data_IF_836041297004
#
_entry.id   IF_836041297004
#
_cell.length_a   1.000
_cell.length_b   1.000
_cell.length_c   1.000
_cell.angle_alpha   90.00
_cell.angle_beta   90.00
_cell.angle_gamma   90.00
#
_symmetry.space_group_name_H-M   'P 1'
#
loop_
_entity.id
_entity.type
_entity.pdbx_description
1 polymer ?
#
# COMPACT_ATOMS: atom_id res chain seq x y z
N UNK A 1 6.11 -9.53 -13.47
CA UNK A 1 7.27 -9.60 -12.58
C UNK A 1 6.86 -7.92 -11.67
N UNK A 2 6.35 -8.78 -10.36
CA UNK A 2 5.88 -7.29 -9.49
C UNK A 2 6.73 -6.50 -9.42
N UNK A 3 6.82 -4.61 -9.91
CA UNK A 3 7.72 -3.76 -8.81
C UNK A 3 6.89 -3.13 -8.19
N UNK A 4 7.45 -3.10 -6.89
CA UNK A 4 6.88 -2.56 -5.80
C UNK A 4 7.70 -1.08 -4.87
N UNK A 5 6.86 -0.06 -4.82
CA UNK A 5 7.76 0.81 -4.46
C UNK A 5 7.01 1.44 -2.81
N UNK A 6 7.75 0.95 -1.90
CA UNK A 6 7.09 1.16 -0.31
C UNK A 6 7.48 2.03 0.35
N UNK A 7 6.09 3.20 0.46
CA UNK A 7 7.05 4.44 1.02
C UNK A 7 6.22 4.67 2.37
N UNK A 8 7.28 4.52 3.30
CA UNK A 8 7.32 4.50 4.97
C UNK A 8 6.59 5.83 5.25
N UNK A 9 6.08 6.04 6.35
CA UNK A 9 5.86 7.45 6.88
C UNK A 9 7.01 7.80 7.51
N UNK A 10 7.41 9.38 7.43
CA UNK A 10 8.43 9.88 7.88
C UNK A 10 8.60 9.84 9.23
N UNK A 11 7.96 10.07 9.99
CA UNK A 11 7.41 10.05 11.48
C UNK A 11 6.78 9.05 12.33
N UNK A 12 6.85 7.57 12.96
CA UNK A 12 6.04 7.20 13.70
C UNK A 12 5.54 7.76 15.06
N UNK A 13 4.35 8.44 14.99
CA UNK A 13 3.89 8.79 15.97
C UNK A 13 3.28 7.90 17.66
N UNK A 14 4.43 8.36 18.30
CA UNK A 14 3.23 7.71 19.66
C UNK A 14 2.85 8.27 20.60
N UNK A 15 1.46 8.57 20.51
CA UNK A 15 0.25 8.88 21.57
C UNK A 15 0.05 7.99 22.51
N UNK A 16 1.00 8.49 23.33
CA UNK A 16 0.66 7.77 25.09
C UNK A 16 1.44 6.56 25.08
N UNK A 17 0.81 5.60 25.88
CA UNK A 17 1.14 4.28 26.66
C UNK A 17 0.58 2.96 25.02
N UNK A 18 -0.11 3.76 23.91
CA UNK A 18 -0.56 3.05 23.05
C UNK A 18 0.37 3.41 21.49
N UNK A 19 1.10 2.23 21.43
CA UNK A 19 1.77 2.47 20.18
C UNK A 19 0.50 2.12 18.89
N UNK A 20 0.45 3.66 18.39
CA UNK A 20 -0.35 3.49 17.28
C UNK A 20 0.60 3.03 15.80
N UNK A 21 0.20 1.70 15.53
CA UNK A 21 1.42 1.52 13.86
C UNK A 21 0.63 1.74 13.16
N UNK A 22 -0.14 2.44 13.29
CA UNK A 22 -0.79 2.62 11.49
C UNK A 22 0.39 2.71 10.56
N UNK A 23 1.51 2.13 9.96
CA UNK A 23 1.80 2.22 8.71
C UNK A 23 0.94 2.37 7.31
N UNK A 24 0.57 3.42 7.23
CA UNK A 24 -0.06 3.74 6.34
C UNK A 24 1.15 3.73 5.11
N UNK A 25 1.24 2.93 4.44
CA UNK A 25 1.72 2.85 3.39
C UNK A 25 1.51 2.98 1.69
N UNK A 26 2.31 4.18 0.58
CA UNK A 26 1.70 3.85 -0.64
C UNK A 26 2.32 2.74 -1.09
N UNK A 27 1.95 1.93 -1.98
CA UNK A 27 2.42 1.14 -2.83
C UNK A 27 1.97 1.58 -4.60
N UNK A 28 3.15 1.52 -5.39
CA UNK A 28 3.12 1.64 -6.68
C UNK A 28 3.35 0.89 -7.19
N UNK A 29 2.61 -0.20 -8.01
CA UNK A 29 1.99 -1.44 -8.54
C UNK A 29 2.43 -0.96 -10.46
N UNK A 30 2.76 -2.07 -11.21
CA UNK A 30 2.76 -1.59 -12.86
C UNK A 30 1.14 -2.82 -13.38
N UNK A 31 0.57 -2.33 -14.20
CA UNK A 31 -0.40 -2.65 -14.48
C UNK A 31 -0.26 -4.13 -15.22
N UNK A 32 0.54 -4.19 -15.89
CA UNK A 32 1.04 -5.78 -16.09
C UNK A 32 1.58 -6.84 -15.06
N UNK A 33 1.17 -6.71 -13.69
CA UNK A 33 1.25 -7.23 -13.13
C UNK A 33 -0.08 -7.78 -12.23
N UNK A 34 -0.83 -6.15 -11.99
CA UNK A 34 -2.58 -6.58 -11.38
C UNK A 34 -3.03 -5.92 -12.64
N UNK A 35 -4.09 -6.47 -13.06
CA UNK A 35 -5.53 -6.20 -13.71
C UNK A 35 -6.16 -5.06 -13.41
N UNK A 36 -6.98 -5.03 -11.53
CA UNK A 36 -7.38 -3.93 -11.25
C UNK A 36 -7.39 -4.32 -9.73
N UNK A 37 -6.70 -3.55 -8.99
CA UNK A 37 -6.83 -3.89 -7.14
C UNK A 37 -7.53 -3.19 -7.10
N UNK A 38 -8.49 -3.54 -5.97
CA UNK A 38 -9.91 -3.08 -5.04
C UNK A 38 -9.48 -3.21 -3.39
N UNK A 39 -10.61 -2.24 -3.27
CA UNK A 39 -10.70 -2.51 -1.50
C UNK A 39 -10.91 -3.29 -1.04
N UNK A 40 -10.11 -3.87 0.09
CA UNK A 40 -10.27 -4.97 0.67
C UNK A 40 -9.19 -6.14 0.17
N UNK A 41 -8.73 -6.26 -0.78
CA UNK A 41 -7.32 -6.92 -1.36
C UNK A 41 -6.43 -7.23 -0.77
N UNK A 42 -5.53 -7.84 -0.36
CA UNK A 42 -4.17 -8.11 0.36
C UNK A 42 -3.01 -8.47 -0.46
N UNK A 43 -2.29 -7.46 -0.22
CA UNK A 43 -1.00 -7.23 -1.45
C UNK A 43 -0.14 -8.14 0.23
N UNK A 44 0.63 -9.39 -0.43
CA UNK A 44 1.71 -9.75 0.34
C UNK A 44 2.93 -9.35 -0.36
N UNK A 45 3.84 -8.60 0.70
CA UNK A 45 5.14 -8.12 0.22
C UNK A 45 6.55 -9.04 1.35
N UNK A 46 7.13 -9.83 0.90
CA UNK A 46 8.05 -10.70 1.64
C UNK A 46 7.08 -11.33 2.56
N UNK A 47 7.40 -10.89 4.10
CA UNK A 47 6.18 -11.56 5.29
C UNK A 47 5.58 -10.95 5.17
N UNK A 48 5.27 -9.47 4.65
CA UNK A 48 4.48 -8.43 5.37
C UNK A 48 2.65 -8.82 4.69
N UNK A 49 1.78 -8.51 4.82
CA UNK A 49 0.37 -8.26 4.42
C UNK A 49 -0.23 -7.22 4.48
N UNK A 50 -0.05 -6.80 3.35
CA UNK A 50 -1.06 -5.27 3.64
C UNK A 50 -2.70 -4.92 2.83
N UNK A 51 -3.37 -4.75 3.30
CA UNK A 51 -4.67 -4.33 3.20
C UNK A 51 -5.08 -2.80 2.47
N UNK A 52 -5.66 -3.28 1.22
CA UNK A 52 -5.98 -1.90 0.47
C UNK A 52 -7.49 -1.52 1.34
N UNK A 53 -7.57 0.06 1.68
CA UNK A 53 -8.32 0.63 2.15
C UNK A 53 -8.82 2.00 1.32
N UNK A 54 -8.10 1.66 0.29
CA UNK A 54 -8.69 3.31 -0.46
C UNK A 54 -8.88 2.87 -1.87
N UNK A 55 -9.63 3.36 -2.94
CA UNK A 55 -9.95 2.76 -4.47
C UNK A 55 -8.41 3.32 -4.68
N UNK A 56 -7.70 2.06 -5.37
CA UNK A 56 -6.11 2.47 -6.41
C UNK A 56 -6.13 3.94 -7.29
N UNK A 57 -5.62 4.58 -7.43
CA UNK A 57 -5.38 5.60 -8.28
C UNK A 57 -4.49 5.26 -9.08
N UNK A 58 -5.30 5.62 -10.56
CA UNK A 58 -4.33 5.17 -11.69
C UNK A 58 -3.10 6.35 -11.80
N UNK A 59 -2.25 6.39 -12.52
CA UNK A 59 -1.58 7.35 -12.91
C UNK A 59 -1.71 7.79 -14.20
N UNK A 60 -1.16 8.96 -14.61
CA UNK A 60 -1.63 9.43 -15.84
C UNK A 60 -1.80 8.60 -17.28
N UNK A 61 -0.29 7.77 -17.29
CA UNK A 61 0.36 6.75 -18.37
C UNK A 61 -0.91 5.62 -18.26
N UNK A 62 -1.73 5.59 -17.10
CA UNK A 62 -2.26 4.30 -17.18
C UNK A 62 -2.15 2.87 -16.54
N UNK A 63 -0.36 3.57 -16.24
CA UNK A 63 0.39 2.12 -16.12
C UNK A 63 1.01 2.10 -15.06
N UNK A 64 0.48 2.82 -13.82
CA UNK A 64 1.29 2.30 -12.22
C UNK A 64 -0.49 2.92 -11.51
N UNK A 65 -0.92 1.80 -10.51
CA UNK A 65 -1.62 1.92 -9.48
C UNK A 65 -0.85 2.79 -8.28
N UNK A 66 -1.41 4.14 -7.63
CA UNK A 66 -0.78 4.11 -6.51
C UNK A 66 -2.25 3.94 -5.46
N UNK A 67 -1.52 2.75 -4.74
CA UNK A 67 -2.23 2.39 -3.41
C UNK A 67 -1.96 2.69 -1.51
N UNK A 68 -3.22 2.45 -1.32
CA UNK A 68 -2.59 3.38 0.43
C UNK A 68 -3.36 1.98 1.08
N UNK A 69 -2.33 1.18 1.34
CA UNK A 69 -2.92 0.37 2.24
C UNK A 69 -2.02 0.31 3.75
N UNK A 70 -2.38 -0.60 4.45
CA UNK A 70 -1.90 -0.54 5.84
C UNK A 70 -1.66 -2.39 6.41
N UNK A 71 -0.85 -2.45 7.56
CA UNK A 71 -0.55 -3.67 7.68
C UNK A 71 -1.62 -4.74 8.49
N UNK A 72 -1.58 -5.59 8.43
CA UNK A 72 -2.73 -6.61 8.89
C UNK A 72 -2.10 -7.77 9.89
#
# INVERSE_FOLDING_TARGET
MVQVLKQEPDKLYEIGEGQFVGEMLFLEVSIFDILRPIVGDIFVIGDCKYKIHTPPLRDKSGMIWRIEASGV
#
